data_IF_208047189331
#
_entry.id   IF_208047189331
#
_cell.length_a   1.000
_cell.length_b   1.000
_cell.length_c   1.000
_cell.angle_alpha   90.00
_cell.angle_beta   90.00
_cell.angle_gamma   90.00
#
_symmetry.space_group_name_H-M   'P 1'
#
loop_
_entity.id
_entity.type
_entity.pdbx_description
1 polymer ?
#
# COMPACT_ATOMS: atom_id res chain seq x y z
N UNK A 1 7.26 -10.43 19.28
CA UNK A 1 6.68 -10.07 17.64
C UNK A 1 7.52 -9.01 17.14
N UNK A 2 8.37 -9.07 15.80
CA UNK A 2 9.18 -8.65 15.48
C UNK A 2 8.57 -7.60 14.42
N UNK A 3 9.83 -6.28 14.88
CA UNK A 3 9.12 -5.27 14.08
C UNK A 3 9.11 -4.98 12.77
N UNK A 4 9.40 -6.00 11.89
CA UNK A 4 9.52 -6.81 10.50
C UNK A 4 8.21 -7.20 10.24
N UNK A 5 7.70 -7.90 11.09
CA UNK A 5 6.58 -8.89 11.13
C UNK A 5 5.18 -7.79 10.98
N UNK A 6 5.25 -7.28 12.34
CA UNK A 6 4.21 -6.17 12.62
C UNK A 6 4.19 -4.96 11.09
N UNK A 7 5.31 -4.55 10.41
CA UNK A 7 4.83 -3.83 9.71
C UNK A 7 4.84 -4.69 7.96
N UNK A 8 4.41 -5.85 8.14
CA UNK A 8 4.42 -6.77 7.16
C UNK A 8 2.39 -6.46 7.20
N UNK A 9 1.93 -7.04 8.14
CA UNK A 9 0.41 -7.06 8.77
C UNK A 9 -0.12 -5.65 9.08
N UNK A 10 0.56 -4.88 9.00
CA UNK A 10 0.51 -3.18 9.20
C UNK A 10 -0.06 -2.77 7.51
N UNK A 11 0.39 -3.22 6.51
CA UNK A 11 0.91 -3.18 4.70
C UNK A 11 -0.37 -3.97 4.39
N UNK A 12 -0.87 -5.10 5.11
CA UNK A 12 -2.00 -6.15 4.63
C UNK A 12 -3.11 -5.05 4.72
N UNK A 13 -3.23 -4.93 6.18
CA UNK A 13 -4.47 -4.18 6.75
C UNK A 13 -4.52 -2.93 5.64
N UNK A 14 -3.43 -1.89 5.07
CA UNK A 14 -3.45 -0.70 4.24
C UNK A 14 -3.87 -1.35 2.75
N UNK A 15 -3.54 -2.22 2.44
CA UNK A 15 -3.58 -2.28 0.91
C UNK A 15 -4.82 -2.87 0.98
N UNK A 16 -5.60 -4.27 1.75
CA UNK A 16 -7.09 -4.44 2.00
C UNK A 16 -8.38 -3.39 1.94
N UNK A 17 -7.69 -2.67 2.28
CA UNK A 17 -8.24 -1.37 2.90
C UNK A 17 -8.64 -0.74 1.64
N UNK A 18 -7.81 -0.39 1.01
CA UNK A 18 -7.44 0.36 -0.07
C UNK A 18 -8.07 -0.65 -1.69
N UNK A 19 -7.58 -1.72 -1.25
CA UNK A 19 -8.44 -2.71 -2.83
C UNK A 19 -9.99 -2.65 -2.76
N UNK A 20 -10.89 -2.32 -2.09
CA UNK A 20 -12.28 -1.73 -1.92
C UNK A 20 -12.19 -0.38 -2.18
N UNK A 21 -13.36 -0.46 -4.06
CA UNK A 21 -12.71 0.60 -4.62
C UNK A 21 -13.11 2.39 -4.19
N UNK A 22 -14.47 2.34 -3.04
CA UNK A 22 -14.89 3.01 -2.73
C UNK A 22 -14.02 3.95 -1.49
N UNK A 23 -13.23 3.14 -0.93
CA UNK A 23 -12.28 3.62 -0.10
C UNK A 23 -10.95 4.34 -0.29
N UNK A 24 -10.73 3.50 -1.88
CA UNK A 24 -9.56 4.07 -2.69
C UNK A 24 -9.81 5.72 -3.15
N UNK A 25 -11.11 6.09 -3.64
CA UNK A 25 -11.80 7.04 -4.41
C UNK A 25 -11.67 8.26 -3.25
N UNK A 26 -12.10 7.51 -1.54
CA UNK A 26 -11.72 8.38 -0.69
C UNK A 26 -10.44 8.92 -0.67
N UNK A 27 -9.37 8.33 -0.62
CA UNK A 27 -8.05 8.63 -0.90
C UNK A 27 -7.59 9.83 -1.77
N UNK A 28 -7.79 9.19 -2.97
CA UNK A 28 -7.32 9.65 -4.21
C UNK A 28 -8.19 10.38 -5.13
N UNK A 29 -9.50 10.40 -4.81
CA UNK A 29 -10.62 11.08 -5.65
C UNK A 29 -10.97 10.41 -6.95
N UNK A 30 -12.12 10.88 -7.38
CA UNK A 30 -12.57 10.25 -8.87
C UNK A 30 -11.92 11.01 -9.75
N UNK A 31 -11.14 9.87 -10.68
CA UNK A 31 -10.99 10.67 -12.33
C UNK A 31 -12.29 11.56 -12.95
N UNK A 32 -13.56 10.96 -12.39
CA UNK A 32 -14.94 12.08 -12.99
C UNK A 32 -15.71 13.32 -12.86
N UNK A 33 -16.13 13.88 -13.35
CA UNK A 33 -16.38 15.43 -13.42
C UNK A 33 -16.56 15.65 -11.74
N UNK A 34 -16.82 16.42 -11.32
CA UNK A 34 -16.82 17.54 -9.84
C UNK A 34 -18.34 17.69 -10.56
N UNK A 35 -19.18 17.11 -9.26
CA UNK A 35 -20.71 17.75 -9.44
C UNK A 35 -20.87 18.71 -8.23
N UNK A 36 -21.41 19.71 -8.79
CA UNK A 36 -21.28 21.20 -7.91
C UNK A 36 -22.73 20.79 -7.15
N UNK A 37 -22.31 21.23 -6.35
CA UNK A 37 -23.05 21.11 -4.58
C UNK A 37 -23.33 20.26 -3.94
N UNK A 38 -22.51 19.19 -3.85
CA UNK A 38 -21.99 17.95 -3.08
C UNK A 38 -20.98 18.35 -2.20
N UNK A 39 -20.90 18.14 -0.76
CA UNK A 39 -20.20 18.40 0.36
C UNK A 39 -18.88 17.61 -0.71
N UNK A 40 -17.63 17.88 -0.91
CA UNK A 40 -16.50 17.91 -1.47
C UNK A 40 -15.81 16.88 -0.27
N UNK A 41 -15.64 15.30 -0.17
CA UNK A 41 -14.50 14.75 0.98
C UNK A 41 -13.28 15.08 0.52
N UNK A 42 -12.71 15.75 1.39
CA UNK A 42 -11.35 16.05 0.92
C UNK A 42 -10.43 15.27 0.99
N UNK A 43 -9.44 14.94 0.07
CA UNK A 43 -8.30 13.96 0.35
C UNK A 43 -7.75 13.53 1.84
N UNK A 44 -8.01 14.33 2.91
CA UNK A 44 -7.89 14.71 4.04
C UNK A 44 -8.48 13.44 4.83
N UNK A 45 -10.23 13.62 4.35
CA UNK A 45 -10.77 12.70 5.38
C UNK A 45 -10.67 11.06 4.82
N UNK A 46 -10.36 10.64 3.80
CA UNK A 46 -10.05 9.18 3.28
C UNK A 46 -9.14 9.05 4.13
N UNK A 47 -7.76 9.92 4.12
CA UNK A 47 -6.57 9.61 5.14
C UNK A 47 -7.11 9.20 6.22
N UNK A 48 -8.29 9.91 7.08
CA UNK A 48 -8.51 9.67 8.25
C UNK A 48 -9.60 8.39 8.79
N UNK A 49 -10.76 8.33 7.92
CA UNK A 49 -11.02 6.88 7.32
C UNK A 49 -10.18 5.73 7.62
N UNK A 50 -9.43 5.83 6.60
CA UNK A 50 -8.61 4.77 7.11
C UNK A 50 -7.47 4.62 8.22
N UNK A 51 -7.42 5.61 8.45
CA UNK A 51 -6.73 5.71 9.94
C UNK A 51 -7.80 5.07 11.58
N UNK A 52 -8.63 5.53 10.93
CA UNK A 52 -10.02 4.88 11.78
C UNK A 52 -10.29 3.45 11.65
N UNK A 53 -10.17 3.11 10.44
CA UNK A 53 -10.17 1.69 9.98
C UNK A 53 -9.32 0.89 10.84
N UNK A 54 -7.88 1.25 10.88
CA UNK A 54 -6.86 0.34 10.86
C UNK A 54 -6.69 0.13 12.36
N UNK A 55 -7.19 1.25 12.90
CA UNK A 55 -6.93 1.37 14.44
C UNK A 55 -7.95 0.96 15.05
N UNK A 56 -9.31 0.43 14.35
CA UNK A 56 -10.45 -0.32 14.61
C UNK A 56 -10.26 -1.72 14.67
N UNK A 57 -9.26 -2.72 13.36
CA UNK A 57 -9.35 -3.53 12.57
C UNK A 57 -8.10 -4.20 14.09
N UNK A 58 -7.08 -3.31 14.45
CA UNK A 58 -5.68 -4.19 14.70
C UNK A 58 -5.97 -3.71 16.79
N UNK A 59 -6.96 -3.40 16.90
CA UNK A 59 -7.37 -3.33 18.50
C UNK A 59 -6.71 -1.97 18.77
N UNK A 60 -6.41 -0.79 17.92
CA UNK A 60 -5.34 0.01 18.63
C UNK A 60 -4.17 0.04 18.45
N UNK A 61 -3.71 -1.09 17.93
CA UNK A 61 -2.22 -1.17 17.53
C UNK A 61 -1.87 -0.16 16.86
N UNK A 62 -2.46 0.13 15.60
CA UNK A 62 -1.91 1.10 14.66
C UNK A 62 -3.07 2.64 15.07
N UNK A 63 -1.89 3.15 16.02
CA UNK A 63 -2.55 4.69 16.24
C UNK A 63 -1.47 5.78 15.05
N UNK A 64 -1.96 6.31 14.26
CA UNK A 64 -1.16 6.83 13.43
C UNK A 64 -1.85 8.10 13.07
N UNK A 65 -1.06 8.93 12.94
CA UNK A 65 -2.02 10.59 12.28
C UNK A 65 -2.13 10.86 11.21
N UNK A 66 -3.53 10.75 10.20
CA UNK A 66 -3.65 11.19 9.45
C UNK A 66 -2.39 11.69 7.98
N UNK A 67 -1.79 12.48 8.19
CA UNK A 67 -0.48 12.48 7.39
C UNK A 67 0.84 11.95 7.47
N UNK A 68 0.95 10.90 8.39
CA UNK A 68 1.71 10.16 9.08
C UNK A 68 1.62 8.65 7.83
N UNK A 69 -0.28 8.50 7.65
CA UNK A 69 -0.40 7.78 7.08
C UNK A 69 0.07 7.77 5.41
N UNK A 70 -0.55 8.88 4.98
CA UNK A 70 -0.52 9.39 3.77
C UNK A 70 0.90 9.37 3.12
N UNK A 71 1.98 9.43 4.13
CA UNK A 71 3.26 9.04 3.89
C UNK A 71 3.73 8.20 3.14
N UNK A 72 3.01 7.54 4.37
CA UNK A 72 3.25 5.65 3.90
C UNK A 72 2.66 4.68 2.91
N UNK A 73 1.60 5.38 3.08
CA UNK A 73 0.90 5.24 1.51
C UNK A 73 1.56 5.40 0.27
N UNK A 74 2.21 6.85 0.01
CA UNK A 74 2.64 7.60 -0.61
C UNK A 74 4.35 7.07 -0.88
N UNK A 75 5.08 6.10 0.25
CA UNK A 75 5.82 5.29 0.55
C UNK A 75 5.61 3.64 0.11
N UNK A 76 4.47 2.98 -0.10
CA UNK A 76 4.02 2.39 -0.65
C UNK A 76 3.79 1.81 -1.97
N UNK A 77 3.23 2.82 -2.34
CA UNK A 77 3.12 3.38 -3.74
C UNK A 77 4.54 3.35 -4.89
N UNK A 78 5.20 4.44 -4.11
CA UNK A 78 6.49 3.96 -5.01
C UNK A 78 7.42 2.78 -4.99
N UNK A 79 7.26 2.20 -3.75
CA UNK A 79 7.62 0.66 -3.81
C UNK A 79 6.68 -0.20 -4.59
N UNK A 80 5.31 0.13 -4.80
CA UNK A 80 4.90 -0.57 -6.20
C UNK A 80 4.77 -0.45 -7.66
N UNK A 81 5.34 0.71 -7.10
CA UNK A 81 5.78 1.45 -9.07
C UNK A 81 7.06 0.91 -9.46
N UNK A 82 8.07 0.63 -8.71
CA UNK A 82 9.39 0.65 -8.53
C UNK A 82 9.39 -0.64 -9.01
N UNK A 83 8.67 -2.18 -8.10
CA UNK A 83 8.49 -3.37 -8.47
C UNK A 83 7.78 -3.42 -10.07
N UNK A 84 6.84 -2.58 -9.99
CA UNK A 84 5.91 -2.69 -11.51
C UNK A 84 6.96 -2.49 -12.60
N UNK A 85 7.61 -2.05 -12.39
CA UNK A 85 8.64 -1.00 -13.94
C UNK A 85 9.57 -2.04 -13.45
N UNK A 86 10.86 -2.74 -12.49
CA UNK A 86 11.10 -3.85 -12.71
C UNK A 86 10.59 -4.60 -13.26
N UNK A 87 9.28 -5.81 -13.09
CA UNK A 87 8.61 -6.65 -13.78
C UNK A 87 8.74 -6.16 -15.24
N UNK A 88 8.32 -5.07 -15.89
CA UNK A 88 8.18 -5.28 -17.33
C UNK A 88 9.80 -4.63 -18.11
N UNK A 89 10.61 -4.29 -16.94
CA UNK A 89 12.02 -4.24 -17.94
C UNK A 89 12.66 -5.78 -18.65
N UNK A 90 13.46 -5.02 -19.43
CA UNK A 90 14.12 -6.34 -20.11
C UNK A 90 15.25 -7.03 -19.35
N UNK A 91 15.23 -6.78 -18.32
CA UNK A 91 16.56 -7.07 -17.26
C UNK A 91 15.64 -7.93 -15.95
N UNK A 92 14.34 -8.46 -16.03
CA UNK A 92 13.39 -8.95 -14.98
C UNK A 92 13.94 -10.00 -15.05
N UNK A 93 14.86 -10.75 -14.12
CA UNK A 93 14.74 -12.15 -13.49
C UNK A 93 15.37 -12.40 -12.43
N UNK A 94 15.52 -13.85 -12.02
CA UNK A 94 16.34 -14.41 -10.71
C UNK A 94 17.87 -13.90 -10.89
N UNK A 95 18.91 -13.00 -10.59
CA UNK A 95 20.08 -12.97 -10.50
C UNK A 95 20.73 -14.23 -9.28
N UNK A 96 22.47 -14.39 -9.71
CA UNK A 96 22.56 -15.44 -8.49
C UNK A 96 22.66 -14.96 -7.27
N UNK A 97 22.78 -13.50 -7.09
CA UNK A 97 22.71 -12.88 -5.72
C UNK A 97 20.88 -12.62 -5.12
N UNK A 98 20.08 -12.93 -5.62
CA UNK A 98 18.97 -14.17 -5.27
C UNK A 98 18.81 -14.98 -5.33
N UNK A 99 18.85 -16.21 -5.64
CA UNK A 99 19.07 -17.40 -5.34
C UNK A 99 19.84 -17.84 -4.11
N UNK A 100 21.38 -16.96 -4.06
CA UNK A 100 22.29 -16.99 -2.36
C UNK A 100 21.05 -16.42 -1.58
N UNK A 101 20.41 -15.42 -1.90
CA UNK A 101 19.63 -14.86 -0.15
C UNK A 101 17.96 -15.71 -0.61
N UNK A 102 18.31 -16.96 -1.31
CA UNK A 102 17.03 -17.80 -1.68
C UNK A 102 15.37 -17.70 -1.96
N UNK A 103 16.13 -16.41 -2.74
CA UNK A 103 14.44 -15.82 -3.81
C UNK A 103 15.07 -16.71 -5.23
N UNK A 104 13.87 -17.49 -5.38
CA UNK A 104 13.68 -18.22 -6.63
C UNK A 104 13.07 -18.11 -6.98
N UNK A 105 11.94 -17.31 -6.91
CA UNK A 105 10.57 -17.15 -8.27
C UNK A 105 10.70 -15.63 -8.08
N UNK A 106 10.17 -15.29 -9.20
CA UNK A 106 9.74 -13.24 -9.95
C UNK A 106 9.02 -12.93 -8.22
N UNK A 107 7.85 -13.88 -8.29
CA UNK A 107 7.07 -13.74 -7.21
C UNK A 107 7.81 -13.42 -5.60
N UNK A 108 8.43 -14.28 -5.10
CA UNK A 108 9.36 -14.09 -4.74
C UNK A 108 10.28 -12.64 -4.36
N UNK A 109 11.05 -12.53 -5.58
CA UNK A 109 11.57 -10.98 -5.85
C UNK A 109 11.10 -10.26 -5.71
N UNK A 110 9.30 -10.18 -6.50
CA UNK A 110 8.40 -9.03 -6.28
C UNK A 110 7.78 -8.50 -4.98
N UNK A 111 7.79 -9.50 -4.32
CA UNK A 111 7.24 -9.42 -2.59
C UNK A 111 8.52 -9.15 -1.84
N UNK A 112 9.66 -9.58 -2.38
CA UNK A 112 10.71 -8.68 -1.51
C UNK A 112 10.79 -7.26 -1.81
N UNK A 113 10.54 -7.01 -2.83
CA UNK A 113 10.42 -5.40 -3.82
C UNK A 113 9.46 -4.68 -2.91
N UNK A 114 8.27 -5.18 -2.66
CA UNK A 114 6.73 -4.56 -2.52
C UNK A 114 6.05 -5.55 -1.41
N UNK A 115 6.12 -5.44 -0.17
CA UNK A 115 5.26 -6.80 0.33
C UNK A 115 3.77 -6.71 -0.37
N UNK A 116 2.83 -7.56 -0.37
CA UNK A 116 1.80 -7.51 -1.15
C UNK A 116 1.35 -7.12 -2.05
N UNK A 117 2.54 -7.15 -2.80
CA UNK A 117 2.69 -7.03 -4.72
C UNK A 117 1.38 -7.50 -5.35
N UNK A 118 1.47 -8.80 -5.38
CA UNK A 118 0.56 -9.46 -6.14
C UNK A 118 -0.93 -8.84 -5.62
N UNK A 119 -1.40 -8.04 -4.91
CA UNK A 119 -2.96 -7.83 -3.91
C UNK A 119 -3.32 -6.43 -4.86
#
# INVERSE_FOLDING_TARGET
>A
MSKAHFMKEYLLALVLWLEHPPNFEKCFGMAKKTVVGQKQFSKSDGFRDLVAALKKSSKGRFDLKPQQMKDRIQTYRARYLKAKAYEASTGAGITAEDEAAGVNTMVQKLENMCPWYAK
#
